data_IF_834608021442
#
_entry.id   IF_834608021442
#
_cell.length_a   1.000
_cell.length_b   1.000
_cell.length_c   1.000
_cell.angle_alpha   90.00
_cell.angle_beta   90.00
_cell.angle_gamma   90.00
#
_symmetry.space_group_name_H-M   'P 1'
#
loop_
_entity.id
_entity.type
_entity.pdbx_description
1 polymer ?
#
# COMPACT_ATOMS: atom_id res chain seq x y z
N UNK A 1 -22.72 -14.83 11.27
CA UNK A 1 -21.96 -13.95 10.71
C UNK A 1 -20.81 -14.34 11.07
N UNK A 2 -19.77 -14.11 10.36
CA UNK A 2 -18.05 -14.52 10.69
C UNK A 2 -17.51 -13.32 10.84
N UNK A 3 -16.80 -13.82 12.06
CA UNK A 3 -15.59 -12.93 12.60
C UNK A 3 -14.31 -13.00 12.23
N UNK A 4 -14.31 -11.30 11.35
CA UNK A 4 -12.82 -11.25 10.26
C UNK A 4 -12.06 -10.15 11.30
N UNK A 5 -10.98 -10.57 11.92
CA UNK A 5 -9.69 -9.37 12.25
C UNK A 5 -8.88 -9.32 10.63
N UNK A 6 -8.87 -7.85 10.71
CA UNK A 6 -7.68 -7.18 9.58
C UNK A 6 -6.51 -6.97 10.49
N UNK A 7 -5.35 -6.97 10.34
CA UNK A 7 -4.33 -6.56 10.61
C UNK A 7 -3.22 -5.72 9.72
N UNK A 8 -3.05 -4.35 9.54
CA UNK A 8 -2.56 -3.41 8.86
C UNK A 8 -1.56 -2.69 8.95
N UNK A 9 -1.11 -2.14 8.03
CA UNK A 9 0.38 -0.69 8.70
C UNK A 9 -0.82 0.14 8.24
N UNK A 10 -1.70 0.13 7.19
CA UNK A 10 -1.87 1.48 6.58
C UNK A 10 -4.25 1.49 6.76
N UNK A 11 -4.35 2.51 7.27
CA UNK A 11 -6.09 2.75 7.14
C UNK A 11 -6.10 3.99 7.48
N UNK A 12 -7.55 4.17 6.81
CA UNK A 12 -7.67 5.81 6.68
C UNK A 12 -7.64 6.22 8.23
N UNK A 13 -7.35 7.82 8.39
CA UNK A 13 -7.54 8.82 7.32
C UNK A 13 -6.38 9.09 6.45
N UNK A 14 -5.50 8.26 6.41
CA UNK A 14 -4.04 7.79 5.72
C UNK A 14 -4.03 7.63 4.59
N UNK A 15 -3.96 8.35 3.32
CA UNK A 15 -4.19 8.24 2.05
C UNK A 15 -3.04 7.81 0.95
N UNK A 16 -3.31 6.80 0.82
CA UNK A 16 -2.34 5.99 0.04
C UNK A 16 -3.16 4.59 -0.86
N UNK A 17 -2.53 3.78 -1.76
CA UNK A 17 -3.31 2.79 -2.39
C UNK A 17 -3.20 1.60 -1.29
N UNK A 18 -2.41 1.74 -0.30
CA UNK A 18 -2.12 0.41 0.83
C UNK A 18 -3.41 0.90 1.93
N UNK A 19 -3.30 1.97 2.03
CA UNK A 19 -4.85 2.11 2.65
C UNK A 19 -6.28 2.03 2.27
N UNK A 20 -6.54 2.35 1.30
CA UNK A 20 -7.73 2.20 0.04
C UNK A 20 -7.60 0.65 0.01
N UNK A 21 -6.80 0.02 -0.45
CA UNK A 21 -7.01 -1.12 -0.71
C UNK A 21 -7.85 -1.98 0.36
N UNK A 22 -7.03 -1.84 1.74
CA UNK A 22 -7.54 -2.15 3.56
C UNK A 22 -8.70 -2.33 3.25
N UNK A 23 -9.07 -0.47 3.29
CA UNK A 23 -10.26 0.18 3.52
C UNK A 23 -11.68 -0.54 2.67
N UNK A 24 -11.27 -1.26 1.31
CA UNK A 24 -11.86 -1.54 0.49
C UNK A 24 -12.37 -3.41 0.76
N UNK A 25 -11.39 -4.01 0.71
CA UNK A 25 -11.75 -5.10 1.75
C UNK A 25 -12.33 -5.43 2.76
N UNK A 26 -11.89 -4.30 3.57
CA UNK A 26 -13.11 -4.27 5.20
C UNK A 26 -14.68 -4.17 5.07
N UNK A 27 -14.77 -3.08 3.58
CA UNK A 27 -16.03 -2.89 3.18
C UNK A 27 -16.86 -3.85 2.25
N UNK A 28 -15.79 -4.36 1.52
CA UNK A 28 -16.61 -5.59 0.95
C UNK A 28 -16.90 -6.76 1.80
N UNK A 29 -15.81 -7.00 2.97
CA UNK A 29 -16.08 -8.19 3.91
C UNK A 29 -17.55 -8.32 4.32
N UNK A 30 -17.29 -6.49 5.20
CA UNK A 30 -18.66 -6.52 5.71
C UNK A 30 -20.17 -6.45 4.78
N UNK A 31 -19.96 -6.07 3.60
CA UNK A 31 -21.08 -6.00 2.97
C UNK A 31 -21.83 -7.39 2.08
N UNK A 32 -20.39 -8.88 3.07
CA UNK A 32 -20.98 -10.40 2.41
C UNK A 32 -20.83 -10.54 3.80
N UNK A 33 -21.85 -10.29 5.11
CA UNK A 33 -22.05 -10.84 6.10
C UNK A 33 -21.17 -11.12 7.34
N UNK A 34 -19.65 -10.20 6.82
CA UNK A 34 -18.92 -10.71 8.08
C UNK A 34 -19.16 -9.15 8.95
N UNK A 35 -18.71 -9.63 10.99
CA UNK A 35 -18.41 -8.86 11.39
C UNK A 35 -16.64 -8.60 11.14
N UNK A 36 -16.55 -7.79 10.91
CA UNK A 36 -15.22 -6.38 10.15
C UNK A 36 -14.84 -5.90 11.66
N UNK A 37 -13.33 -6.16 11.82
CA UNK A 37 -12.43 -5.47 12.90
C UNK A 37 -11.01 -5.16 12.27
N UNK A 38 -10.43 -3.95 12.77
CA UNK A 38 -9.42 -3.48 11.91
C UNK A 38 -7.99 -3.33 12.84
N UNK A 39 -6.95 -3.57 13.01
CA UNK A 39 -6.05 -2.87 14.09
C UNK A 39 -5.15 -2.33 12.90
N UNK A 40 -4.39 -0.68 12.98
CA UNK A 40 -3.64 -0.34 12.42
C UNK A 40 -2.75 0.40 13.41
N UNK A 41 -2.03 1.03 12.95
CA UNK A 41 -0.81 2.02 14.08
C UNK A 41 -1.96 3.51 14.30
N UNK A 42 -1.73 4.09 14.90
CA UNK A 42 -1.84 5.37 14.72
C UNK A 42 -1.77 6.49 13.61
N UNK A 43 -2.30 6.73 12.95
CA UNK A 43 -2.49 7.48 11.89
C UNK A 43 -0.63 8.35 11.88
N UNK A 44 -0.04 8.07 10.34
CA UNK A 44 1.18 8.58 10.60
C UNK A 44 1.72 8.85 8.83
N UNK A 45 1.22 7.93 7.97
CA UNK A 45 2.15 8.49 6.62
C UNK A 45 1.26 9.45 6.01
N UNK A 46 2.10 10.11 5.32
CA UNK A 46 3.26 10.04 4.47
C UNK A 46 4.70 10.61 5.58
N UNK A 47 4.50 11.32 6.25
CA UNK A 47 5.48 12.63 7.36
C UNK A 47 5.67 11.63 7.78
N UNK A 48 5.21 10.87 8.63
CA UNK A 48 6.00 9.71 9.52
C UNK A 48 5.95 10.72 11.05
N UNK A 49 4.77 11.10 11.16
CA UNK A 49 4.48 11.41 12.51
C UNK A 49 3.27 11.65 12.85
N UNK A 50 2.97 11.39 14.03
CA UNK A 50 1.73 11.26 14.65
C UNK A 50 0.58 11.97 14.04
N UNK A 51 -0.58 11.76 13.43
CA UNK A 51 -1.65 13.18 12.81
C UNK A 51 -2.20 13.73 14.57
N UNK A 52 -2.11 14.89 14.49
CA UNK A 52 -2.52 16.18 15.65
C UNK A 52 -3.51 15.62 16.34
N UNK A 53 -4.76 15.03 15.92
CA UNK A 53 -5.72 14.55 16.54
C UNK A 53 -5.40 13.20 17.38
N UNK A 54 -4.40 12.53 16.81
CA UNK A 54 -4.19 11.08 18.00
C UNK A 54 -2.48 11.31 18.56
N UNK A 55 -2.17 12.69 18.73
CA UNK A 55 -0.53 12.83 19.62
C UNK A 55 -1.25 12.29 21.12
N UNK A 56 -0.44 11.68 21.78
CA UNK A 56 -0.58 11.46 23.28
C UNK A 56 -1.57 10.25 23.66
N UNK A 57 -1.89 9.50 22.32
CA UNK A 57 -3.21 8.43 22.75
C UNK A 57 -1.82 7.20 22.74
N UNK A 58 -2.27 6.43 23.41
CA UNK A 58 -1.08 4.85 23.34
C UNK A 58 -2.22 3.90 22.24
N UNK A 59 -3.48 3.99 22.79
CA UNK A 59 -4.65 3.26 21.67
C UNK A 59 -5.93 3.91 22.16
N UNK A 60 -6.70 3.43 21.15
CA UNK A 60 -8.07 4.21 20.26
C UNK A 60 -8.76 3.13 19.93
N UNK A 61 -10.25 3.12 20.21
CA UNK A 61 -10.51 2.03 19.56
C UNK A 61 -12.42 2.97 19.13
N UNK A 62 -12.61 3.20 17.77
CA UNK A 62 -13.79 3.74 17.29
C UNK A 62 -14.59 3.27 16.36
N UNK A 63 -15.62 3.16 16.38
CA UNK A 63 -16.51 2.89 15.04
C UNK A 63 -16.38 3.76 13.79
N UNK A 64 -16.48 3.32 12.77
CA UNK A 64 -15.99 3.47 11.14
C UNK A 64 -16.77 3.32 10.47
N UNK A 65 -17.83 3.76 9.60
CA UNK A 65 -19.01 3.21 8.79
C UNK A 65 -18.88 1.23 9.25
N UNK A 66 -19.50 1.64 10.50
CA UNK A 66 -19.70 0.32 11.12
C UNK A 66 -18.57 -1.12 11.20
N UNK A 67 -17.58 -0.56 10.74
CA UNK A 67 -16.39 -1.26 11.11
C UNK A 67 -15.85 -1.05 12.46
N UNK A 68 -15.23 -1.77 13.12
CA UNK A 68 -14.46 -1.40 14.69
C UNK A 68 -13.13 -1.48 14.20
N UNK A 69 -12.63 -0.24 14.24
CA UNK A 69 -10.99 0.19 14.18
C UNK A 69 -10.59 0.28 15.27
N UNK A 70 -9.17 -0.52 15.44
CA UNK A 70 -7.97 -0.78 16.65
C UNK A 70 -7.00 0.39 16.34
N UNK A 71 -6.67 1.55 16.86
CA UNK A 71 -5.20 2.00 17.18
C UNK A 71 -4.44 1.99 17.72
N UNK A 72 -3.76 1.64 17.46
CA UNK A 72 -2.34 0.92 18.73
C UNK A 72 -1.24 2.18 18.05
N UNK A 73 -0.58 2.70 19.51
CA UNK A 73 0.74 2.82 18.98
C UNK A 73 1.97 2.64 18.64
N UNK A 74 2.65 3.62 17.52
CA UNK A 74 3.99 2.80 17.26
C UNK A 74 4.64 4.49 17.42
N UNK A 75 6.26 4.30 17.45
CA UNK A 75 7.25 5.28 16.98
C UNK A 75 7.03 5.30 16.01
N UNK A 76 6.48 6.41 16.02
CA UNK A 76 6.19 6.97 13.90
C UNK A 76 7.55 7.68 13.67
N UNK A 77 7.87 7.26 12.44
CA UNK A 77 9.13 7.62 11.81
C UNK A 77 9.33 7.75 10.66
N UNK A 78 9.92 8.98 9.29
CA UNK A 78 10.70 9.10 8.17
C UNK A 78 11.56 9.37 8.23
N UNK A 79 12.68 9.15 9.13
CA UNK A 79 13.96 9.18 8.87
C UNK A 79 14.60 8.38 7.60
N UNK A 80 15.34 8.84 6.86
CA UNK A 80 16.39 8.52 6.35
C UNK A 80 16.98 6.90 6.97
N UNK A 81 17.54 7.14 8.35
CA UNK A 81 18.38 6.20 8.95
C UNK A 81 17.23 5.11 9.05
N UNK A 82 17.50 3.71 8.61
CA UNK A 82 17.35 2.44 8.65
C UNK A 82 17.11 1.93 9.83
N UNK A 83 17.69 2.58 10.91
CA UNK A 83 17.25 2.01 12.63
C UNK A 83 15.89 2.42 12.84
N UNK A 84 16.22 3.53 12.65
CA UNK A 84 14.71 4.14 13.04
C UNK A 84 13.69 3.66 12.46
N UNK A 85 13.75 3.43 11.44
CA UNK A 85 12.40 2.48 10.07
C UNK A 85 12.38 1.53 11.07
N UNK A 86 13.53 0.82 11.62
CA UNK A 86 13.24 -0.45 11.96
C UNK A 86 13.00 -0.46 13.39
N UNK A 87 13.01 0.82 14.04
CA UNK A 87 12.65 1.08 15.44
C UNK A 87 11.19 1.20 15.41
N UNK A 88 10.56 2.00 13.99
CA UNK A 88 9.15 2.12 14.36
C UNK A 88 7.99 0.95 13.65
N UNK A 89 8.59 0.00 12.80
CA UNK A 89 8.14 -1.22 12.53
C UNK A 89 8.28 -2.50 13.88
N UNK A 90 9.46 -2.34 14.88
CA UNK A 90 9.31 -3.00 15.53
C UNK A 90 8.52 -2.63 16.70
N UNK A 91 8.49 -1.10 17.08
CA UNK A 91 7.18 -0.55 17.81
C UNK A 91 5.86 -1.43 17.94
N UNK A 92 5.39 -0.96 17.05
CA UNK A 92 4.15 -1.43 16.10
C UNK A 92 3.73 -3.03 16.44
N UNK A 93 4.85 -3.77 15.98
CA UNK A 93 4.88 -5.34 16.29
C UNK A 93 4.87 -5.38 18.01
N UNK A 94 5.92 -4.37 19.36
CA UNK A 94 5.04 -4.89 20.11
C UNK A 94 3.43 -4.11 20.67
N UNK A 95 3.31 -3.34 20.15
CA UNK A 95 1.66 -2.84 20.56
C UNK A 95 0.46 -3.88 20.04
N UNK A 96 0.99 -4.58 19.22
CA UNK A 96 -0.08 -5.76 18.40
C UNK A 96 -0.01 -7.14 19.75
N UNK A 97 1.53 -7.59 19.59
CA UNK A 97 1.60 -8.22 20.93
C UNK A 97 0.75 -8.25 22.38
N UNK A 98 1.06 -6.93 22.57
CA UNK A 98 0.25 -6.48 24.18
C UNK A 98 -1.21 -6.24 23.45
N UNK A 99 -1.56 -5.96 22.62
CA UNK A 99 -3.17 -6.07 22.52
C UNK A 99 -3.54 -7.30 22.08
N UNK A 100 -3.02 -8.47 21.76
CA UNK A 100 -3.18 -9.90 21.72
C UNK A 100 -3.13 -10.52 23.10
N UNK A 101 -2.74 -9.73 24.03
CA UNK A 101 -2.39 -10.71 25.21
C UNK A 101 -3.86 -10.53 26.25
N UNK A 102 -4.52 -9.13 25.50
CA UNK A 102 -5.39 -8.71 26.55
C UNK A 102 -6.97 -9.00 25.52
N UNK A 103 -7.17 -9.23 24.68
CA UNK A 103 -8.05 -8.86 23.33
C UNK A 103 -8.25 -10.50 22.86
N UNK A 104 -9.62 -10.71 22.93
CA UNK A 104 -9.70 -12.10 21.91
C UNK A 104 -9.77 -11.94 20.83
N UNK A 105 -8.90 -12.76 19.89
CA UNK A 105 -8.72 -12.47 18.56
C UNK A 105 -9.63 -13.34 18.05
N UNK A 106 -10.45 -13.19 17.11
CA UNK A 106 -11.30 -14.23 16.04
C UNK A 106 -10.67 -15.48 15.29
N UNK A 107 -11.27 -16.34 14.70
CA UNK A 107 -10.92 -17.17 14.23
C UNK A 107 -10.46 -17.38 12.80
N UNK A 108 -10.46 -16.29 12.40
CA UNK A 108 -10.16 -15.65 10.99
C UNK A 108 -9.16 -14.18 11.02
N UNK A 109 -8.18 -14.54 10.83
CA UNK A 109 -7.35 -12.84 10.39
C UNK A 109 -6.64 -12.55 9.34
N UNK A 110 -6.56 -11.72 8.91
CA UNK A 110 -6.46 -11.07 7.73
C UNK A 110 -4.78 -10.16 7.98
N UNK A 111 -3.74 -10.56 7.60
CA UNK A 111 -2.44 -9.88 7.88
C UNK A 111 -1.76 -9.13 6.36
N UNK A 112 -1.72 -8.03 6.51
CA UNK A 112 -0.97 -7.31 5.34
C UNK A 112 0.61 -7.68 5.46
N UNK A 113 1.05 -7.35 4.38
CA UNK A 113 2.59 -7.82 3.67
C UNK A 113 3.00 -7.05 2.80
N UNK A 114 3.74 -5.87 2.65
CA UNK A 114 4.64 -5.39 4.06
C UNK A 114 3.94 -4.55 5.14
N UNK A 115 4.54 -4.25 6.05
CA UNK A 115 6.00 -4.56 6.76
C UNK A 115 6.39 -6.22 7.19
N UNK A 116 7.45 -6.67 6.56
CA UNK A 116 7.67 -8.14 6.48
C UNK A 116 7.55 -8.42 8.35
N UNK A 117 8.33 -7.38 9.24
CA UNK A 117 8.75 -8.25 10.50
C UNK A 117 6.65 -7.57 11.49
N UNK A 118 5.76 -7.19 10.99
CA UNK A 118 4.83 -7.26 11.41
C UNK A 118 3.70 -8.35 10.99
N UNK A 119 3.84 -8.80 9.83
CA UNK A 119 2.93 -10.00 9.34
C UNK A 119 3.77 -11.29 10.09
N UNK A 120 5.25 -11.26 10.16
CA UNK A 120 6.36 -11.83 11.12
C UNK A 120 5.75 -12.05 12.52
N UNK A 121 5.32 -10.91 13.02
CA UNK A 121 4.97 -11.06 14.87
C UNK A 121 3.69 -12.01 14.63
N UNK A 122 2.64 -11.34 13.89
CA UNK A 122 1.25 -11.79 13.70
C UNK A 122 1.64 -13.42 13.44
N UNK A 123 2.16 -13.93 12.32
CA UNK A 123 2.26 -15.15 12.09
C UNK A 123 2.76 -16.45 13.18
N UNK A 124 3.75 -15.45 14.13
CA UNK A 124 4.27 -16.01 15.02
C UNK A 124 3.61 -16.34 16.50
N UNK A 125 2.84 -15.12 16.29
CA UNK A 125 2.13 -15.27 17.75
C UNK A 125 0.66 -16.08 17.67
N UNK A 126 -0.19 -15.83 16.85
CA UNK A 126 -1.55 -16.02 16.36
C UNK A 126 -1.43 -17.38 15.74
N UNK A 127 -0.47 -17.99 15.11
CA UNK A 127 -0.48 -19.42 15.00
C UNK A 127 -1.09 -20.78 16.00
N UNK A 128 -2.38 -20.85 15.37
CA UNK A 128 -3.17 -22.26 16.10
C UNK A 128 -4.06 -22.92 15.29
N UNK A 129 -4.19 -24.34 15.77
CA UNK A 129 -5.33 -24.72 14.80
C UNK A 129 -6.64 -24.86 14.62
N UNK A 130 -7.16 -23.36 15.51
CA UNK A 130 -8.10 -23.25 15.35
C UNK A 130 -8.61 -21.84 15.02
N UNK A 131 -7.37 -21.14 14.39
CA UNK A 131 -7.61 -19.90 13.33
C UNK A 131 -7.03 -20.58 11.96
N UNK A 132 -7.60 -19.83 11.57
CA UNK A 132 -7.58 -18.94 9.51
C UNK A 132 -6.42 -18.00 9.45
N UNK A 133 -4.92 -18.10 9.12
CA UNK A 133 -4.29 -17.07 8.91
C UNK A 133 -4.51 -16.78 7.43
N UNK A 134 -4.88 -15.47 7.19
CA UNK A 134 -4.47 -15.48 6.05
C UNK A 134 -3.76 -13.86 5.48
N UNK A 135 -2.67 -14.03 4.55
CA UNK A 135 -1.70 -13.35 4.86
C UNK A 135 -1.87 -12.57 3.34
N UNK A 136 -2.11 -11.48 3.04
CA UNK A 136 -2.24 -10.39 2.64
C UNK A 136 -0.99 -9.55 1.73
N UNK A 137 -0.40 -10.19 0.55
CA UNK A 137 0.95 -9.90 0.09
C UNK A 137 0.45 -8.77 -0.80
N UNK A 138 1.55 -7.56 -0.72
CA UNK A 138 1.07 -6.61 -1.52
C UNK A 138 2.41 -5.99 -1.90
N UNK A 139 3.83 -6.28 -1.77
CA UNK A 139 4.80 -6.38 -2.80
C UNK A 139 5.39 -8.04 -2.47
N UNK A 140 6.47 -7.80 -2.93
CA UNK A 140 7.93 -9.16 -2.75
C UNK A 140 8.59 -8.58 -1.85
N UNK A 141 8.92 -8.47 -0.25
CA UNK A 141 9.52 -7.58 0.34
C UNK A 141 10.34 -9.07 0.92
N UNK A 142 12.03 -9.33 0.91
CA UNK A 142 13.10 -8.19 0.35
C UNK A 142 12.68 -7.65 -1.30
N UNK A 143 12.88 -8.82 -2.10
CA UNK A 143 13.01 -8.40 -3.50
C UNK A 143 12.81 -7.05 -3.78
N UNK A 144 11.95 -6.35 -3.76
CA UNK A 144 11.67 -5.10 -4.29
C UNK A 144 12.50 -4.38 -3.78
N UNK A 145 12.93 -4.47 -3.15
CA UNK A 145 14.01 -3.61 -1.78
C UNK A 145 15.43 -3.99 -2.50
N UNK A 146 15.77 -5.11 -3.00
CA UNK A 146 16.97 -5.41 -3.57
C UNK A 146 16.58 -4.96 -5.44
N UNK A 147 16.15 -4.79 -5.74
CA UNK A 147 15.57 -4.29 -7.18
C UNK A 147 15.49 -2.44 -6.87
N UNK A 148 15.20 -2.10 -6.13
CA UNK A 148 15.03 -0.82 -6.01
C UNK A 148 16.97 -0.18 -5.02
N UNK A 149 17.34 -1.01 -5.45
CA UNK A 149 19.23 -0.61 -4.67
C UNK A 149 18.85 -0.52 -3.10
N UNK A 150 17.85 -0.46 -2.71
CA UNK A 150 17.91 -0.44 -0.89
C UNK A 150 18.73 -1.87 -0.32
N UNK A 151 18.67 -2.69 -0.59
CA UNK A 151 19.13 -4.18 -0.22
C UNK A 151 20.02 -4.33 -1.31
N UNK A 152 21.49 -4.80 -0.41
CA UNK A 152 22.23 -6.00 -1.28
C UNK A 152 22.42 -7.18 -0.67
N UNK A 153 22.64 -8.30 -1.47
CA UNK A 153 22.76 -9.41 -1.32
C UNK A 153 23.89 -9.91 -0.35
N UNK A 154 23.70 -9.91 1.10
CA UNK A 154 24.33 -10.26 2.34
C UNK A 154 23.41 -10.69 3.46
N UNK A 155 23.64 -11.15 4.41
CA UNK A 155 23.28 -11.79 5.28
C UNK A 155 21.92 -11.54 6.32
N UNK A 156 21.95 -9.83 6.05
CA UNK A 156 20.97 -9.13 6.19
C UNK A 156 19.69 -9.72 5.20
N UNK A 157 19.99 -9.54 4.46
CA UNK A 157 18.77 -9.86 3.26
C UNK A 157 18.48 -11.47 3.53
N UNK A 158 19.77 -12.51 3.52
CA UNK A 158 18.97 -13.93 3.56
C UNK A 158 18.05 -13.86 5.02
N UNK A 159 18.03 -12.73 5.76
CA UNK A 159 17.49 -13.32 7.50
C UNK A 159 16.20 -12.77 6.87
N UNK A 160 16.29 -11.32 6.51
CA UNK A 160 14.25 -11.02 4.96
C UNK A 160 13.73 -12.21 4.53
N UNK A 161 14.61 -12.54 3.90
CA UNK A 161 13.94 -13.92 2.51
C UNK A 161 13.57 -15.03 4.02
N UNK A 162 14.26 -15.59 4.85
CA UNK A 162 13.70 -16.66 5.79
C UNK A 162 12.35 -16.07 6.36
N UNK A 163 12.51 -14.95 6.74
CA UNK A 163 11.11 -14.32 7.53
C UNK A 163 9.79 -14.33 6.29
N UNK A 164 10.39 -13.71 5.03
CA UNK A 164 9.50 -13.81 4.26
C UNK A 164 8.52 -15.42 4.26
N UNK A 165 9.56 -16.06 3.29
CA UNK A 165 9.18 -17.88 3.57
C UNK A 165 8.61 -18.67 5.11
N UNK A 166 9.12 -17.78 6.28
CA UNK A 166 8.07 -18.13 7.11
C UNK A 166 6.64 -17.91 7.51
N UNK A 167 6.32 -16.33 6.90
CA UNK A 167 5.17 -16.07 6.88
C UNK A 167 4.72 -16.62 5.71
N UNK A 168 4.95 -17.04 4.47
CA UNK A 168 4.32 -17.77 3.47
C UNK A 168 3.84 -19.05 4.01
N UNK A 169 4.75 -20.30 4.52
CA UNK A 169 4.64 -21.11 5.49
C UNK A 169 3.82 -21.22 6.54
N UNK A 170 3.77 -20.48 7.17
CA UNK A 170 2.63 -20.41 8.50
C UNK A 170 0.83 -20.05 7.74
N UNK A 171 1.16 -19.07 6.65
CA UNK A 171 -0.43 -18.58 6.17
C UNK A 171 -1.05 -20.09 5.60
N UNK A 172 -2.24 -20.19 6.13
CA UNK A 172 -3.24 -20.82 5.16
C UNK A 172 -3.31 -20.14 4.34
N UNK A 173 -3.87 -18.85 3.82
CA UNK A 173 -4.12 -18.66 2.34
C UNK A 173 -3.46 -17.56 2.43
N UNK A 174 -2.88 -17.27 1.20
CA UNK A 174 -2.17 -16.01 0.71
C UNK A 174 -2.82 -15.39 -0.08
N UNK A 175 -3.48 -13.77 -0.15
CA UNK A 175 -4.01 -13.39 -1.43
C UNK A 175 -2.59 -12.64 -2.29
N UNK A 176 -2.55 -12.34 -3.29
CA UNK A 176 -1.47 -11.57 -4.29
C UNK A 176 -1.92 -10.45 -4.98
N UNK A 177 -1.89 -9.45 -5.21
CA UNK A 177 -1.94 -8.58 -5.77
C UNK A 177 -1.96 -8.52 -7.35
N UNK A 178 -0.74 -9.17 -7.69
CA UNK A 178 -0.38 -9.82 -9.09
C UNK A 178 -0.15 -11.15 -8.94
N UNK A 179 -0.29 -11.71 -10.47
CA UNK A 179 -0.08 -12.93 -10.52
C UNK A 179 1.47 -12.85 -10.33
N UNK A 180 2.02 -11.91 -10.53
CA UNK A 180 4.05 -12.47 -10.34
C UNK A 180 3.94 -12.58 -8.73
N UNK A 181 3.39 -11.80 -8.32
CA UNK A 181 3.57 -12.09 -6.21
C UNK A 181 2.79 -13.77 -6.46
N UNK A 182 1.85 -14.18 -6.98
CA UNK A 182 0.99 -15.45 -6.64
C UNK A 182 2.07 -16.40 -7.32
N UNK A 183 2.88 -16.11 -8.47
CA UNK A 183 4.36 -17.33 -9.13
C UNK A 183 4.95 -17.73 -8.29
N UNK A 184 5.59 -16.33 -7.11
CA UNK A 184 6.74 -15.81 -6.60
C UNK A 184 6.23 -17.19 -5.26
N UNK A 185 5.12 -17.10 -4.42
CA UNK A 185 4.75 -17.84 -3.27
C UNK A 185 4.76 -19.22 -3.82
N UNK A 186 4.34 -19.68 -4.64
CA UNK A 186 3.98 -20.87 -5.47
C UNK A 186 4.99 -21.85 -6.13
N UNK A 187 6.73 -20.67 -6.44
CA UNK A 187 7.22 -21.17 -6.50
C UNK A 187 8.51 -21.76 -5.06
N UNK A 188 7.98 -20.78 -4.05
CA UNK A 188 8.59 -20.83 -2.90
C UNK A 188 7.61 -22.10 -2.33
N UNK A 189 6.29 -22.19 -2.74
CA UNK A 189 5.67 -23.12 -1.93
C UNK A 189 4.39 -24.32 -2.78
N UNK A 190 5.04 -24.94 -3.77
CA UNK A 190 4.00 -25.22 -4.55
C UNK A 190 2.21 -25.83 -4.15
N UNK A 191 2.52 -26.02 -3.04
CA UNK A 191 1.02 -26.83 -2.63
C UNK A 191 0.14 -25.28 -1.43
N UNK A 192 0.96 -24.22 -1.77
CA UNK A 192 0.30 -23.18 -0.93
C UNK A 192 -1.05 -23.13 -1.83
N UNK A 193 -2.13 -22.59 -1.08
CA UNK A 193 -3.55 -21.95 -1.38
C UNK A 193 -2.97 -20.81 -1.66
N UNK A 194 -3.46 -20.08 -2.68
CA UNK A 194 -3.67 -18.56 -3.01
C UNK A 194 -4.84 -18.23 -3.95
N UNK A 195 -4.82 -16.91 -3.28
CA UNK A 195 -5.97 -15.62 -4.70
C UNK A 195 -5.55 -14.74 -4.83
N UNK A 196 -5.65 -14.44 -6.00
CA UNK A 196 -5.76 -13.40 -6.92
C UNK A 196 -6.98 -12.24 -6.26
N UNK A 197 -5.79 -11.43 -5.50
CA UNK A 197 -7.22 -9.82 -5.20
C UNK A 197 -6.13 -8.58 -5.43
N UNK A 198 -6.93 -8.14 -6.58
CA UNK A 198 -6.29 -7.32 -7.58
C UNK A 198 -6.83 -5.55 -6.50
N UNK A 199 -6.27 -4.61 -6.43
CA UNK A 199 -6.92 -3.19 -6.39
C UNK A 199 -7.96 -2.79 -7.31
N UNK A 200 -9.05 -2.61 -7.07
CA UNK A 200 -9.97 -2.19 -7.83
C UNK A 200 -10.29 -1.08 -7.70
N UNK A 201 -10.74 -0.05 -8.43
CA UNK A 201 -11.12 1.49 -8.03
C UNK A 201 -12.35 1.40 -8.06
N UNK A 202 -12.86 1.91 -6.95
CA UNK A 202 -14.42 2.05 -6.44
C UNK A 202 -15.15 3.56 -6.37
N UNK A 203 -15.20 3.69 -8.00
CA UNK A 203 -16.10 4.47 -8.54
C UNK A 203 -16.33 4.04 -9.70
N UNK A 204 -18.10 4.58 -10.52
CA UNK A 204 -18.27 4.19 -11.58
C UNK A 204 -17.31 5.27 -12.46
N UNK A 205 -17.07 4.81 -13.85
CA UNK A 205 -16.62 6.03 -14.04
C UNK A 205 -18.00 6.40 -14.84
N UNK A 206 -18.07 7.95 -15.23
CA UNK A 206 -19.25 8.45 -16.09
C UNK A 206 -18.84 7.77 -17.25
N UNK A 207 -20.21 7.82 -18.36
CA UNK A 207 -20.22 7.70 -19.37
C UNK A 207 -19.63 8.72 -20.22
N UNK A 208 -18.22 8.52 -20.15
CA UNK A 208 -17.76 9.15 -21.35
C UNK A 208 -18.35 9.50 -22.28
N UNK A 209 -19.02 10.45 -23.09
CA UNK A 209 -19.28 10.85 -24.52
C UNK A 209 -17.79 11.12 -25.26
N UNK A 210 -16.97 9.95 -25.78
CA UNK A 210 -15.91 10.06 -26.43
C UNK A 210 -16.19 11.25 -27.75
N UNK A 211 -15.69 12.70 -26.93
CA UNK A 211 -15.56 13.97 -28.53
C UNK A 211 -13.79 13.47 -28.71
N UNK A 212 -14.31 13.10 -30.18
CA UNK A 212 -13.29 13.08 -30.69
C UNK A 212 -12.23 14.32 -31.09
N UNK A 213 -11.21 14.44 -30.13
CA UNK A 213 -10.74 15.71 -29.81
C UNK A 213 -9.71 15.67 -30.94
N UNK A 214 -9.61 16.30 -32.33
CA UNK A 214 -8.60 16.98 -33.43
C UNK A 214 -7.37 17.19 -32.73
N UNK A 215 -6.77 16.43 -31.81
CA UNK A 215 -5.81 16.44 -31.44
C UNK A 215 -4.50 16.01 -32.35
N UNK A 216 -3.65 16.39 -32.27
CA UNK A 216 -2.38 15.88 -33.27
C UNK A 216 -1.23 14.92 -32.17
N UNK A 217 -1.47 15.10 -31.02
CA UNK A 217 -0.93 13.94 -30.60
C UNK A 217 -1.72 13.88 -29.37
N UNK A 218 -1.41 12.60 -29.02
CA UNK A 218 -1.54 11.71 -27.80
C UNK A 218 -1.67 12.55 -26.47
N UNK A 219 -2.87 12.65 -25.72
CA UNK A 219 -2.63 13.13 -24.55
C UNK A 219 -2.14 11.76 -23.46
N UNK A 220 -1.00 11.71 -22.82
CA UNK A 220 -0.87 10.96 -21.79
C UNK A 220 -0.80 11.33 -20.32
N UNK A 221 -1.06 10.92 -19.65
CA UNK A 221 -0.73 11.38 -18.31
C UNK A 221 -0.70 10.11 -17.36
N UNK A 222 -0.17 10.79 -15.88
CA UNK A 222 0.41 9.64 -14.93
C UNK A 222 -0.62 10.68 -14.10
N UNK A 223 -0.75 10.16 -12.55
CA UNK A 223 -1.71 10.63 -11.48
C UNK A 223 -1.51 9.61 -10.67
N UNK A 224 -0.91 9.73 -9.73
CA UNK A 224 -0.16 9.11 -8.53
C UNK A 224 0.76 9.68 -7.48
N UNK A 225 1.26 8.81 -6.78
CA UNK A 225 2.87 9.14 -6.15
C UNK A 225 3.73 9.55 -6.68
N UNK A 226 4.46 10.71 -6.86
CA UNK A 226 6.03 10.95 -7.24
C UNK A 226 7.00 10.81 -6.54
N UNK A 227 6.96 9.29 -6.41
CA UNK A 227 8.00 8.65 -5.61
C UNK A 227 9.51 7.75 -6.96
N UNK A 228 10.99 7.52 -6.05
CA UNK A 228 11.71 7.01 -6.72
C UNK A 228 11.06 5.92 -7.00
N UNK A 229 10.16 5.24 -6.44
CA UNK A 229 10.17 3.50 -7.00
C UNK A 229 8.91 3.41 -8.19
N UNK A 230 8.33 4.77 -8.61
CA UNK A 230 7.36 5.16 -9.60
C UNK A 230 8.32 5.39 -10.96
N UNK A 231 9.50 5.40 -10.79
CA UNK A 231 10.57 6.26 -11.80
C UNK A 231 9.71 7.39 -12.89
N UNK A 232 8.83 8.30 -12.63
CA UNK A 232 8.73 9.49 -13.42
C UNK A 232 9.28 10.09 -13.31
N UNK A 233 10.53 10.68 -12.81
CA UNK A 233 11.25 11.38 -13.40
C UNK A 233 12.54 10.75 -14.62
N UNK A 234 12.90 9.73 -14.56
CA UNK A 234 13.60 8.86 -15.60
C UNK A 234 12.09 8.90 -16.90
N UNK A 235 11.01 9.10 -16.98
CA UNK A 235 9.91 8.50 -17.80
C UNK A 235 10.59 9.70 -18.58
N UNK A 236 9.95 10.97 -17.80
CA UNK A 236 10.21 12.16 -18.36
C UNK A 236 11.54 12.27 -19.11
N UNK A 237 12.56 12.25 -18.69
CA UNK A 237 14.01 11.81 -19.57
C UNK A 237 14.33 11.32 -21.01
N UNK A 238 13.39 10.09 -20.57
CA UNK A 238 13.53 9.46 -22.08
C UNK A 238 12.21 8.95 -22.64
N UNK A 239 11.18 9.50 -22.26
CA UNK A 239 9.95 9.73 -23.53
C UNK A 239 10.29 9.71 -24.63
N UNK A 240 10.17 9.64 -25.87
CA UNK A 240 9.59 10.61 -26.90
C UNK A 240 8.32 11.14 -27.34
N UNK A 241 8.65 12.56 -27.38
CA UNK A 241 7.75 13.80 -27.35
C UNK A 241 6.82 13.67 -28.87
N UNK A 242 7.56 13.13 -29.91
CA UNK A 242 7.08 13.59 -31.05
C UNK A 242 5.98 13.54 -31.47
N UNK A 243 4.87 12.49 -30.91
CA UNK A 243 3.85 12.51 -31.32
C UNK A 243 2.78 12.23 -29.97
N UNK A 244 3.54 12.95 -28.44
CA UNK A 244 3.01 12.51 -27.01
C UNK A 244 3.23 13.87 -26.74
N UNK A 245 1.83 14.50 -25.40
CA UNK A 245 1.75 15.31 -24.54
C UNK A 245 1.84 14.51 -23.20
N UNK A 246 2.34 14.99 -21.91
CA UNK A 246 2.74 13.99 -20.91
C UNK A 246 2.14 15.09 -20.16
N UNK A 247 1.29 14.40 -19.53
CA UNK A 247 0.42 15.35 -18.49
C UNK A 247 0.50 14.93 -16.81
N UNK A 248 1.10 15.31 -15.44
CA UNK A 248 1.42 14.95 -14.34
C UNK A 248 0.41 15.20 -13.24
N UNK A 249 -0.20 14.49 -12.82
CA UNK A 249 -0.84 15.06 -11.31
C UNK A 249 -0.14 14.14 -10.09
N UNK A 250 0.05 14.17 -9.12
CA UNK A 250 0.01 14.01 -7.72
C UNK A 250 1.34 15.03 -7.28
N UNK A 251 1.55 14.54 -5.69
CA UNK A 251 2.84 14.67 -5.18
C UNK A 251 3.98 13.40 -4.84
N UNK A 252 5.08 13.68 -4.19
CA UNK A 252 5.90 13.22 -3.71
C UNK A 252 7.37 13.14 -3.56
N UNK A 253 8.19 12.65 -3.33
CA UNK A 253 9.76 12.81 -2.99
C UNK A 253 10.22 13.23 -4.26
N UNK A 254 9.67 12.85 -5.56
CA UNK A 254 10.44 13.40 -7.12
C UNK A 254 10.02 14.59 -6.93
N UNK A 255 8.93 15.73 -7.21
CA UNK A 255 8.17 16.36 -7.16
C UNK A 255 8.66 17.73 -7.49
N UNK A 256 10.00 18.16 -6.78
CA UNK A 256 10.83 19.00 -6.90
C UNK A 256 12.03 18.92 -8.16
N UNK A 257 12.59 17.56 -8.03
CA UNK A 257 13.43 17.36 -9.45
C UNK A 257 12.58 17.15 -10.69
N UNK A 258 11.64 16.88 -10.46
CA UNK A 258 10.07 17.07 -12.06
C UNK A 258 10.15 18.00 -12.64
N UNK A 259 9.89 18.95 -11.10
CA UNK A 259 9.44 20.76 -11.77
C UNK A 259 10.56 21.18 -12.17
N UNK A 260 11.70 20.85 -11.73
CA UNK A 260 13.14 21.44 -12.11
C UNK A 260 13.37 20.65 -13.57
N UNK A 261 12.88 20.02 -14.07
CA UNK A 261 13.33 19.18 -15.03
C UNK A 261 12.22 19.70 -16.20
N UNK A 262 11.04 19.98 -16.04
CA UNK A 262 10.38 20.69 -16.69
C UNK A 262 10.25 22.36 -17.43
N UNK A 263 11.04 23.00 -16.14
CA UNK A 263 11.46 24.06 -16.45
C UNK A 263 12.60 24.44 -17.36
N UNK A 264 13.80 23.59 -16.78
CA UNK A 264 15.04 22.96 -17.86
C UNK A 264 15.01 22.55 -18.87
N UNK A 265 13.46 21.90 -19.36
CA UNK A 265 13.50 21.90 -21.06
C UNK A 265 11.87 22.18 -21.38
N UNK A 266 12.08 23.95 -21.36
CA UNK A 266 10.80 24.47 -21.96
C UNK A 266 9.72 23.90 -23.12
N UNK A 267 10.34 23.16 -24.08
CA UNK A 267 9.82 22.70 -25.66
C UNK A 267 9.47 21.75 -25.35
N UNK A 268 9.63 20.97 -24.23
CA UNK A 268 8.69 19.20 -24.08
C UNK A 268 7.70 19.59 -23.75
N UNK A 269 6.94 18.84 -24.44
CA UNK A 269 5.24 18.94 -24.13
C UNK A 269 4.82 18.12 -22.50
N UNK A 270 5.80 18.72 -21.55
CA UNK A 270 5.28 17.71 -20.15
C UNK A 270 4.99 18.93 -19.55
N UNK A 271 3.61 18.62 -18.62
CA UNK A 271 2.56 19.30 -17.64
C UNK A 271 2.81 18.83 -16.23
N UNK A 272 3.35 19.72 -15.59
CA UNK A 272 3.13 19.11 -14.32
C UNK A 272 1.77 20.10 -13.36
N UNK A 273 0.12 19.60 -13.18
CA UNK A 273 -0.85 20.07 -12.59
C UNK A 273 -1.01 20.10 -11.68
N UNK A 274 0.48 19.42 -10.77
CA UNK A 274 0.26 19.39 -9.04
C UNK A 274 -0.83 18.22 -8.83
N UNK A 275 -1.33 18.59 -7.42
CA UNK A 275 -2.25 17.81 -6.56
C UNK A 275 -3.68 17.80 -6.41
N UNK A 276 -4.53 16.75 -7.25
CA UNK A 276 -6.07 17.17 -7.33
C UNK A 276 -6.85 15.97 -5.81
N UNK A 277 -8.41 16.71 -5.39
CA UNK A 277 -8.64 15.72 -4.83
C UNK A 277 -9.16 14.75 -5.74
N UNK A 278 -9.71 13.29 -5.11
CA UNK A 278 -9.80 12.29 -5.83
C UNK A 278 -11.24 12.32 -6.88
N UNK A 279 -12.27 13.20 -6.54
CA UNK A 279 -13.35 13.29 -7.29
C UNK A 279 -13.06 14.34 -8.62
N UNK A 280 -12.14 15.46 -8.58
CA UNK A 280 -11.82 15.91 -9.54
C UNK A 280 -10.94 15.38 -10.28
N UNK A 281 -9.80 15.05 -9.57
CA UNK A 281 -9.01 14.30 -10.50
C UNK A 281 -9.80 13.12 -11.41
N UNK A 282 -10.72 12.08 -11.19
CA UNK A 282 -11.60 11.32 -11.68
C UNK A 282 -12.17 12.13 -13.42
N UNK A 283 -12.71 13.08 -13.05
CA UNK A 283 -12.97 14.28 -14.17
C UNK A 283 -11.85 14.76 -14.90
N UNK A 284 -10.89 15.02 -14.05
CA UNK A 284 -10.04 15.81 -14.95
C UNK A 284 -9.21 14.36 -16.37
N UNK A 285 -9.14 13.23 -15.88
CA UNK A 285 -8.40 11.86 -16.30
C UNK A 285 -9.31 11.75 -17.54
N UNK A 286 -10.53 12.51 -17.99
CA UNK A 286 -11.49 12.24 -18.67
C UNK A 286 -10.78 12.84 -20.04
N UNK A 287 -10.31 13.75 -20.20
CA UNK A 287 -9.37 14.51 -21.13
C UNK A 287 -8.10 13.74 -21.77
N UNK A 288 -7.86 12.79 -21.13
CA UNK A 288 -6.92 12.31 -21.75
C UNK A 288 -7.07 11.05 -22.71
N UNK A 289 -6.41 10.31 -23.65
CA UNK A 289 -6.18 8.95 -24.24
C UNK A 289 -5.50 8.12 -23.61
N UNK A 290 -4.60 8.22 -22.71
CA UNK A 290 -3.52 7.18 -22.04
C UNK A 290 -3.54 7.51 -20.63
N UNK A 291 -4.12 6.71 -19.49
CA UNK A 291 -3.89 6.86 -18.09
C UNK A 291 -2.47 5.62 -17.70
N UNK A 292 -1.53 6.02 -17.34
CA UNK A 292 -0.24 5.14 -16.75
C UNK A 292 -0.28 5.61 -15.69
#
# INVERSE_FOLDING_TARGET
MKDVLIITSYYPPEIGAASNRIFHLAEGLKKHDCNVSVITPLPNYPKGEIFSNYKGIFQQASEENGIKVYRLWIYASNSKNKLFRLIAMISYSFSLIWFFLWNTIPKTVIVQSPPLFVAFSCMLILKSKKRKLILNVSDLWPLAGLELGIFKKNLSYELLEKIERFNYKRAHLILGQSEEILTHVVSCFPKKETFLYRNFPDFELPKAEYSSMSSTKIKVVYAGLLGVAQGILKLCQNLDYTYIEFHIYGAGAEQNEISEFIINNPDLPITYNGELPRKELHIALLQYDITI
#
